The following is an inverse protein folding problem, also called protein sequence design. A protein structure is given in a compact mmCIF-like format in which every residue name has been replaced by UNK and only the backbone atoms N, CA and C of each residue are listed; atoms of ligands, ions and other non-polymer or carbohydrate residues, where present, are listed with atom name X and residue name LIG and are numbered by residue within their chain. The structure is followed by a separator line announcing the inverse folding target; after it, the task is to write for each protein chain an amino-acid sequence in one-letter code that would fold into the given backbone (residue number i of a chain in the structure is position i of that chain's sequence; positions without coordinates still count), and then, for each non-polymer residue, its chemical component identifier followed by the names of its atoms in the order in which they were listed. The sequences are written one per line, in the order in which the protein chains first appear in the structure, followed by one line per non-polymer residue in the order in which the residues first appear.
data_IF_731120453380
#
_entry.id   IF_731120453380
#
_cell.length_a   1.000
_cell.length_b   1.000
_cell.length_c   1.000
_cell.angle_alpha   90.00
_cell.angle_beta   90.00
_cell.angle_gamma   90.00
#
_symmetry.space_group_name_H-M   'P 1'
#
loop_
_entity.id
_entity.type
_entity.pdbx_description
1 polymer ?
#
# COMPACT_ATOMS: atom_id res chain seq x y z
N UNK A 1 -16.79 -20.37 -18.38
CA UNK A 1 -16.18 -19.98 -17.70
C UNK A 1 -14.80 -20.10 -17.72
N UNK A 2 -13.67 -21.22 -18.09
CA UNK A 2 -12.36 -20.59 -17.84
C UNK A 2 -11.97 -20.58 -19.30
N UNK A 3 -12.81 -20.98 -20.46
CA UNK A 3 -12.65 -20.52 -21.71
C UNK A 3 -12.47 -19.22 -22.37
N UNK A 4 -13.33 -18.73 -21.48
CA UNK A 4 -13.58 -17.06 -21.01
C UNK A 4 -12.66 -15.94 -21.02
N UNK A 5 -11.85 -16.82 -20.00
CA UNK A 5 -10.98 -16.35 -19.38
C UNK A 5 -9.31 -16.41 -20.17
N UNK A 6 -9.13 -17.36 -20.57
CA UNK A 6 -8.03 -17.95 -21.58
C UNK A 6 -8.24 -16.46 -22.27
N UNK A 7 -9.40 -16.53 -23.26
CA UNK A 7 -9.25 -15.85 -24.40
C UNK A 7 -9.29 -14.58 -23.70
N UNK A 8 -9.32 -13.61 -22.67
CA UNK A 8 -9.08 -12.76 -22.29
C UNK A 8 -8.03 -12.69 -22.16
N UNK A 9 -7.33 -13.40 -21.22
CA UNK A 9 -5.70 -12.79 -20.72
C UNK A 9 -4.98 -12.87 -22.39
N UNK A 10 -5.27 -14.13 -23.59
CA UNK A 10 -4.91 -14.23 -24.53
C UNK A 10 -4.33 -12.46 -25.12
N UNK A 11 -5.78 -12.11 -25.54
CA UNK A 11 -6.48 -11.16 -25.79
C UNK A 11 -4.88 -9.85 -25.47
N UNK A 12 -5.71 -9.80 -23.69
CA UNK A 12 -4.58 -8.87 -22.62
C UNK A 12 -3.36 -8.82 -23.34
N UNK A 13 -2.72 -10.19 -23.20
CA UNK A 13 -1.19 -10.27 -22.96
C UNK A 13 -0.77 -9.80 -24.47
N UNK A 14 -1.78 -10.01 -25.74
CA UNK A 14 -1.16 -9.44 -26.67
C UNK A 14 -1.05 -8.09 -27.38
N UNK A 15 -1.81 -7.31 -26.93
CA UNK A 15 -2.02 -6.20 -26.60
C UNK A 15 -0.86 -5.70 -25.48
N UNK A 16 -0.76 -6.30 -24.73
CA UNK A 16 0.87 -5.70 -23.93
C UNK A 16 2.26 -6.06 -24.88
N UNK A 17 1.85 -7.08 -25.73
CA UNK A 17 3.43 -7.51 -26.29
C UNK A 17 3.40 -6.12 -27.53
N UNK A 18 2.55 -6.11 -27.73
CA UNK A 18 2.06 -5.26 -29.28
C UNK A 18 2.61 -3.79 -28.78
N UNK A 19 2.37 -3.02 -27.65
CA UNK A 19 2.61 -2.07 -27.08
C UNK A 19 3.00 -1.85 -25.62
N UNK A 20 4.07 -2.55 -25.43
CA UNK A 20 4.99 -2.64 -24.20
C UNK A 20 5.26 -0.85 -23.02
N UNK A 21 5.85 -0.12 -24.09
CA UNK A 21 5.90 1.07 -23.11
C UNK A 21 4.60 1.62 -22.94
N UNK A 22 3.75 2.03 -22.88
CA UNK A 22 2.22 2.22 -22.13
C UNK A 22 1.92 1.41 -20.79
N UNK A 23 2.11 0.35 -20.91
CA UNK A 23 1.90 -0.96 -19.77
C UNK A 23 3.54 -0.54 -18.99
N UNK A 24 4.23 -0.30 -19.30
CA UNK A 24 5.48 -0.19 -18.38
C UNK A 24 5.46 0.86 -17.88
N UNK A 25 5.48 2.19 -18.04
CA UNK A 25 4.83 3.64 -17.83
C UNK A 25 3.89 3.63 -16.49
N UNK A 26 2.90 2.71 -17.37
CA UNK A 26 1.30 2.45 -16.12
C UNK A 26 2.21 1.61 -14.68
N UNK A 27 2.46 0.40 -14.98
CA UNK A 27 3.01 -0.02 -13.75
C UNK A 27 4.36 0.51 -12.87
N UNK A 28 5.10 1.64 -13.43
CA UNK A 28 5.87 2.44 -12.68
C UNK A 28 5.12 3.35 -12.84
N UNK A 29 4.06 4.26 -12.85
CA UNK A 29 2.93 5.09 -12.21
C UNK A 29 2.58 4.39 -11.23
N UNK A 30 2.20 3.34 -11.14
CA UNK A 30 1.38 2.52 -10.02
C UNK A 30 2.16 2.27 -8.66
N UNK A 31 3.18 1.84 -8.91
CA UNK A 31 4.64 1.55 -8.20
C UNK A 31 4.85 2.90 -7.47
N UNK A 32 5.12 3.72 -8.20
CA UNK A 32 5.62 5.23 -7.78
C UNK A 32 4.26 6.00 -6.65
N UNK A 33 3.31 5.71 -7.22
CA UNK A 33 2.03 6.28 -6.33
C UNK A 33 2.01 5.76 -5.12
N UNK A 34 2.07 4.33 -5.27
CA UNK A 34 1.83 3.47 -3.77
C UNK A 34 2.95 3.75 -2.84
N UNK A 35 4.05 4.28 -3.52
CA UNK A 35 5.73 4.25 -2.43
C UNK A 35 5.43 5.70 -2.12
N UNK A 36 4.91 6.65 -2.79
CA UNK A 36 4.70 7.97 -2.33
C UNK A 36 4.00 8.23 -1.41
N UNK A 37 3.13 7.55 -0.52
CA UNK A 37 2.70 7.59 0.89
C UNK A 37 3.27 7.11 1.63
N UNK A 38 4.46 6.23 1.24
CA UNK A 38 5.49 5.69 2.24
C UNK A 38 6.02 6.53 3.48
N UNK A 39 6.81 7.39 2.74
CA UNK A 39 7.15 9.03 3.64
C UNK A 39 6.12 9.59 4.71
N UNK A 40 4.72 9.24 4.21
CA UNK A 40 3.98 10.34 5.42
C UNK A 40 4.08 9.08 6.80
N UNK A 41 4.33 7.37 6.22
CA UNK A 41 4.04 6.66 7.18
C UNK A 41 4.93 7.32 8.80
N UNK A 42 3.54 7.20 9.61
CA UNK A 42 4.56 7.69 11.16
C UNK A 42 4.24 6.15 12.02
N UNK A 43 5.29 5.67 12.26
CA UNK A 43 5.46 4.50 13.37
C UNK A 43 5.90 5.17 14.77
N UNK A 44 4.67 4.79 15.49
CA UNK A 44 4.76 5.11 17.01
C UNK A 44 5.57 4.12 17.36
N UNK A 45 6.71 4.33 18.02
CA UNK A 45 7.18 2.85 18.67
C UNK A 45 7.18 3.28 20.28
N UNK A 46 6.76 4.05 20.69
CA UNK A 46 6.59 4.24 22.40
C UNK A 46 6.14 3.08 22.67
N UNK A 47 6.25 2.53 23.92
CA UNK A 47 5.50 1.34 24.56
C UNK A 47 3.99 1.53 24.94
N UNK A 48 3.96 2.90 25.37
CA UNK A 48 2.52 3.85 25.55
C UNK A 48 1.35 3.71 24.37
N UNK A 49 1.93 3.96 23.41
CA UNK A 49 0.97 3.01 22.29
C UNK A 49 0.06 2.11 22.46
N UNK A 50 0.83 1.33 23.14
CA UNK A 50 0.17 -0.34 23.45
C UNK A 50 -1.54 0.06 24.18
N UNK A 51 -1.13 1.11 24.81
CA UNK A 51 -2.24 1.58 25.74
C UNK A 51 -3.80 2.36 25.39
N UNK A 52 -5.04 2.22 25.75
CA UNK A 52 -5.65 3.00 25.24
C UNK A 52 -5.24 4.18 26.35
N UNK A 53 -6.01 5.54 24.94
CA UNK A 53 -5.86 6.83 25.65
C UNK A 53 -6.04 7.00 26.62
N UNK A 54 -7.39 6.47 28.13
CA UNK A 54 -7.75 6.76 28.65
C UNK A 54 -7.22 5.94 30.13
N UNK A 55 -5.86 4.79 30.00
CA UNK A 55 -5.51 4.22 30.80
C UNK A 55 -4.91 4.90 32.03
N UNK A 56 -5.62 4.73 32.79
CA UNK A 56 -4.65 5.63 34.49
C UNK A 56 -2.89 5.20 34.58
N UNK A 57 -2.52 4.60 33.87
CA UNK A 57 -1.25 4.12 33.63
C UNK A 57 -0.73 4.98 32.54
N UNK A 58 -1.52 5.69 31.82
CA UNK A 58 -0.73 6.20 30.49
C UNK A 58 -0.90 8.21 31.06
N UNK A 59 -1.78 8.30 31.67
CA UNK A 59 -2.17 9.29 32.57
C UNK A 59 -1.29 9.70 33.75
N UNK A 60 -0.41 8.65 34.64
CA UNK A 60 0.12 9.09 35.16
C UNK A 60 1.73 9.31 34.69
N UNK A 61 2.16 8.65 33.63
CA UNK A 61 3.29 8.54 33.02
C UNK A 61 3.17 10.22 32.29
N UNK A 62 2.12 10.42 31.58
CA UNK A 62 2.09 11.96 31.51
C UNK A 62 2.21 13.03 31.97
N UNK A 63 1.96 12.74 33.11
CA UNK A 63 1.72 13.98 34.10
C UNK A 63 3.00 13.99 34.90
N UNK A 64 4.21 12.85 34.75
CA UNK A 64 5.39 12.78 34.79
C UNK A 64 6.52 13.05 34.42
N UNK A 65 6.04 13.38 32.80
CA UNK A 65 7.21 13.57 32.02
C UNK A 65 7.20 15.16 32.21
#
# INVERSE_FOLDING_TARGET
MRKKIEIWFQGAAGIIYDRPWPFIVLALLVVAGLSFQMSKLRIDTSNESYFHPTDPVLTVYDDFK
#
